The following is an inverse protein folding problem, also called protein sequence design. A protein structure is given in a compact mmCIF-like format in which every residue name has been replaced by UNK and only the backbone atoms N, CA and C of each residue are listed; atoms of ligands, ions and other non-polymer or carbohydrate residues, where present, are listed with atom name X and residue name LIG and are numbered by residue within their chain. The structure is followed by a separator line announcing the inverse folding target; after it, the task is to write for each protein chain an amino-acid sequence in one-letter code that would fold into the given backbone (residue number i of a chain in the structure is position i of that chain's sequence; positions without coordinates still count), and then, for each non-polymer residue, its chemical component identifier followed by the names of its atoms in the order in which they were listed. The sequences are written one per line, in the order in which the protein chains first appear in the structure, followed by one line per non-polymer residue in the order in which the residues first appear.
data_IF_682020832503
#
_entry.id   IF_682020832503
#
_cell.length_a   1.000
_cell.length_b   1.000
_cell.length_c   1.000
_cell.angle_alpha   90.00
_cell.angle_beta   90.00
_cell.angle_gamma   90.00
#
_symmetry.space_group_name_H-M   'P 1'
#
loop_
_entity.id
_entity.type
_entity.pdbx_description
1 polymer ?
#
# COMPACT_ATOMS: atom_id res chain seq x y z
N UNK A 1 -7.61 6.87 -36.99
CA UNK A 1 -7.69 6.93 -35.88
C UNK A 1 -7.63 7.03 -35.63
N UNK A 2 -7.54 6.54 -34.91
CA UNK A 2 -7.83 6.33 -34.46
C UNK A 2 -7.54 6.49 -33.60
N UNK A 3 -6.86 5.93 -33.78
CA UNK A 3 -7.01 5.95 -32.99
C UNK A 3 -6.57 5.89 -32.40
N UNK A 4 -5.99 5.65 -32.71
CA UNK A 4 -6.08 5.76 -31.47
C UNK A 4 -5.19 5.42 -30.96
N UNK A 5 -5.40 5.30 -31.65
CA UNK A 5 -5.24 5.44 -30.25
C UNK A 5 -5.21 5.00 -29.85
N UNK A 6 -5.12 4.77 -29.86
CA UNK A 6 -5.17 4.28 -29.08
C UNK A 6 -4.71 3.96 -28.63
N UNK A 7 -4.29 3.88 -28.72
CA UNK A 7 -4.18 3.17 -28.29
C UNK A 7 -4.03 2.62 -26.96
N UNK A 8 -3.44 2.92 -26.95
CA UNK A 8 -3.16 2.74 -26.55
C UNK A 8 -3.42 2.70 -25.42
N UNK A 9 -3.53 2.77 -25.49
CA UNK A 9 -3.35 2.71 -24.71
C UNK A 9 -3.19 2.40 -24.23
N UNK A 10 -3.29 2.25 -24.83
CA UNK A 10 -3.36 1.96 -23.16
C UNK A 10 -3.37 1.75 -22.42
N UNK A 11 -2.77 2.60 -22.58
CA UNK A 11 -2.43 2.51 -20.92
C UNK A 11 -3.98 3.05 -20.49
N UNK A 12 -4.44 1.98 -19.87
CA UNK A 12 -5.87 2.44 -18.94
C UNK A 12 -5.29 2.82 -17.94
N UNK A 13 -3.92 2.48 -17.50
CA UNK A 13 -3.02 3.33 -16.29
C UNK A 13 -3.82 5.08 -16.54
N UNK A 14 -3.33 5.48 -17.15
CA UNK A 14 -3.60 6.96 -17.84
C UNK A 14 -4.74 7.19 -17.64
N UNK A 15 -5.25 6.55 -17.18
CA UNK A 15 -7.25 7.23 -16.34
C UNK A 15 -7.46 7.35 -15.44
N UNK A 16 -7.02 6.81 -14.54
CA UNK A 16 -7.27 7.50 -13.05
C UNK A 16 -6.22 8.53 -12.91
N UNK A 17 -7.09 9.38 -11.65
CA UNK A 17 -6.79 10.71 -11.28
C UNK A 17 -6.02 10.26 -9.82
N UNK A 18 -4.71 10.70 -10.28
CA UNK A 18 -3.53 10.16 -8.60
C UNK A 18 -3.67 11.77 -8.06
N UNK A 19 -4.58 11.43 -7.00
CA UNK A 19 -4.43 12.60 -5.89
C UNK A 19 -2.71 12.72 -4.94
N UNK A 20 -2.61 14.01 -4.26
CA UNK A 20 -1.40 13.97 -3.37
C UNK A 20 -1.01 13.32 -2.90
N UNK A 21 -2.37 12.75 -2.03
CA UNK A 21 -2.13 11.07 -1.24
C UNK A 21 -1.38 10.22 -1.84
N UNK A 22 -1.94 10.23 -3.46
CA UNK A 22 -1.67 8.89 -4.00
C UNK A 22 -0.11 8.77 -4.35
N UNK A 23 0.20 10.11 -4.52
CA UNK A 23 1.73 10.30 -5.21
C UNK A 23 2.58 10.23 -3.90
N UNK A 24 2.20 10.33 -2.50
CA UNK A 24 2.57 10.22 -1.29
C UNK A 24 2.95 8.85 -1.43
N UNK A 25 2.38 8.26 -1.52
CA UNK A 25 2.23 6.43 -0.88
C UNK A 25 3.24 6.27 -1.96
N UNK A 26 3.04 6.64 -3.41
CA UNK A 26 4.20 6.00 -4.68
C UNK A 26 5.32 6.72 -4.37
N UNK A 27 5.87 7.65 -3.76
CA UNK A 27 7.17 8.13 -3.66
C UNK A 27 7.51 7.22 -2.50
N UNK A 28 6.89 7.11 -1.24
CA UNK A 28 7.15 6.31 -0.57
C UNK A 28 7.83 4.82 -0.38
N UNK A 29 7.46 4.00 -1.71
CA UNK A 29 7.04 2.70 -2.46
C UNK A 29 8.60 2.87 -2.85
N UNK A 30 8.80 4.19 -3.15
CA UNK A 30 10.14 3.89 -4.37
C UNK A 30 11.29 4.40 -3.62
N UNK A 31 11.29 5.08 -2.62
CA UNK A 31 12.44 5.17 -1.36
C UNK A 31 12.76 3.67 -1.15
N UNK A 32 11.75 2.77 -0.63
CA UNK A 32 12.63 1.14 -0.47
C UNK A 32 12.82 0.74 -1.93
N UNK A 33 12.90 1.31 -2.72
CA UNK A 33 13.20 0.69 -4.37
C UNK A 33 12.07 -0.42 -4.61
N UNK A 34 10.89 0.19 -4.35
CA UNK A 34 9.94 -1.06 -4.78
C UNK A 34 9.00 -0.29 -6.03
N UNK A 35 9.69 -0.24 -6.83
CA UNK A 35 9.33 0.72 -8.17
C UNK A 35 8.03 -0.32 -8.87
N UNK A 36 7.13 0.54 -9.64
CA UNK A 36 6.16 -0.50 -10.34
C UNK A 36 6.70 -1.09 -11.90
N UNK A 37 6.30 -1.81 -12.40
CA UNK A 37 6.95 -1.68 -13.61
C UNK A 37 5.46 -1.97 -14.47
N UNK A 38 5.49 -2.37 -16.14
CA UNK A 38 4.54 -2.68 -17.40
C UNK A 38 3.18 -3.25 -16.40
N UNK A 39 3.36 -3.77 -15.35
CA UNK A 39 2.03 -4.53 -14.71
C UNK A 39 1.49 -4.34 -13.34
N UNK A 40 2.46 -3.09 -12.99
CA UNK A 40 2.30 -2.48 -11.94
C UNK A 40 2.44 -1.15 -11.90
N UNK A 41 1.59 -0.47 -12.59
CA UNK A 41 1.38 1.24 -12.94
C UNK A 41 0.62 2.10 -11.38
N UNK A 42 1.07 3.07 -11.44
CA UNK A 42 0.86 4.42 -10.14
C UNK A 42 -0.55 4.28 -10.06
N UNK A 43 -1.52 3.78 -11.02
CA UNK A 43 -2.89 4.03 -10.20
C UNK A 43 -3.17 2.26 -9.99
N UNK A 44 -2.41 1.34 -10.03
CA UNK A 44 -2.49 -0.14 -9.48
C UNK A 44 -2.11 0.32 -8.39
N UNK A 45 -1.22 0.86 -8.30
CA UNK A 45 -0.16 0.73 -6.75
C UNK A 45 -1.25 1.76 -5.48
N UNK A 46 -1.62 2.82 -6.09
CA UNK A 46 -2.87 3.41 -5.44
C UNK A 46 -3.66 2.75 -4.68
N UNK A 47 -4.36 2.52 -5.75
CA UNK A 47 -5.56 1.11 -6.02
C UNK A 47 -5.67 0.46 -4.58
N UNK A 48 -3.83 -0.24 -4.42
CA UNK A 48 -3.97 -1.68 -3.90
C UNK A 48 -3.64 -0.61 -2.47
N UNK A 49 -2.93 0.15 -2.00
CA UNK A 49 -2.49 0.86 -0.95
C UNK A 49 -3.48 1.55 -0.25
N UNK A 50 -4.54 1.69 -1.05
CA UNK A 50 -5.80 2.52 -0.54
C UNK A 50 -6.72 1.29 0.32
N UNK A 51 -6.80 0.07 -0.84
CA UNK A 51 -7.34 -1.24 -0.40
C UNK A 51 -6.66 -1.54 1.11
N UNK A 52 -5.63 -1.97 0.97
CA UNK A 52 -5.01 -2.39 2.26
C UNK A 52 -5.04 -1.28 3.72
N UNK A 53 -5.46 0.13 3.41
CA UNK A 53 -5.93 1.51 4.51
C UNK A 53 -7.23 1.07 5.11
N UNK A 54 -8.48 0.00 4.20
CA UNK A 54 -9.16 0.61 3.93
C UNK A 54 -9.56 -1.27 5.16
N UNK A 55 -8.96 -2.06 4.63
CA UNK A 55 -8.75 -3.36 5.23
C UNK A 55 -8.64 -3.29 6.74
N UNK A 56 -7.75 -2.57 7.46
CA UNK A 56 -7.08 -1.94 8.72
C UNK A 56 -8.04 -0.88 9.41
N UNK A 57 -8.62 -0.25 8.53
CA UNK A 57 -9.92 0.81 9.07
C UNK A 57 -10.81 0.37 9.17
N UNK A 58 -11.38 -0.98 8.85
CA UNK A 58 -12.67 -1.62 9.07
C UNK A 58 -12.00 -2.81 9.85
N UNK A 59 -11.70 -3.34 10.58
CA UNK A 59 -11.00 -4.13 11.18
C UNK A 59 -11.00 -3.45 13.00
N UNK A 60 -11.73 -5.01 13.86
CA UNK A 60 -11.49 -4.48 15.42
C UNK A 60 -10.23 -4.23 15.85
N UNK A 61 -9.05 -5.07 15.34
CA UNK A 61 -7.86 -5.34 15.42
C UNK A 61 -7.21 -4.93 14.36
N UNK A 62 -6.35 -3.52 14.83
CA UNK A 62 -5.84 -3.23 13.74
C UNK A 62 -4.06 -2.90 13.08
N UNK A 63 -3.84 -3.65 14.07
CA UNK A 63 -2.59 -4.55 14.59
C UNK A 63 -2.47 -5.59 13.91
N UNK A 64 -3.54 -6.54 14.37
CA UNK A 64 -3.13 -7.61 13.70
C UNK A 64 -3.89 -8.11 11.87
N UNK A 65 -4.73 -7.26 11.52
CA UNK A 65 -5.13 -7.14 10.51
C UNK A 65 -4.05 -6.46 9.53
N UNK A 66 -2.98 -5.83 9.91
CA UNK A 66 -1.43 -5.23 9.70
C UNK A 66 -0.88 -6.10 9.32
N UNK A 67 -0.82 -7.46 10.37
CA UNK A 67 -0.14 -8.21 10.23
C UNK A 67 -0.38 -9.43 9.12
N UNK A 68 -1.84 -9.62 9.08
CA UNK A 68 -1.80 -10.29 8.36
C UNK A 68 -2.07 -9.96 6.98
N UNK A 69 -2.09 -8.51 6.58
CA UNK A 69 -1.98 -8.00 5.06
C UNK A 69 -0.35 -8.32 4.44
N UNK A 70 0.64 -8.12 5.59
CA UNK A 70 1.97 -8.34 5.11
C UNK A 70 2.05 -9.69 5.25
N UNK A 71 1.50 -10.33 5.80
CA UNK A 71 1.56 -11.89 5.32
C UNK A 71 1.44 -12.65 4.15
N UNK A 72 -0.22 -12.15 3.66
CA UNK A 72 -0.69 -12.11 2.61
C UNK A 72 0.62 -11.95 1.42
N UNK A 73 1.32 -10.49 1.45
CA UNK A 73 1.72 -9.61 0.83
C UNK A 73 3.11 -10.86 0.67
N UNK A 74 3.59 -11.10 1.53
CA UNK A 74 5.08 -12.49 1.56
C UNK A 74 4.75 -13.90 0.95
N UNK A 75 3.23 -14.11 1.00
CA UNK A 75 3.08 -15.24 0.31
C UNK A 75 2.68 -15.40 -1.37
N UNK A 76 2.13 -14.43 -1.38
CA UNK A 76 1.57 -13.68 -3.01
C UNK A 76 2.40 -12.94 -3.70
N UNK A 77 3.43 -12.59 -3.49
CA UNK A 77 4.42 -11.90 -4.34
C UNK A 77 5.92 -12.08 -4.06
N UNK A 78 6.83 -12.18 -4.30
CA UNK A 78 8.31 -12.23 -4.20
C UNK A 78 8.89 -10.96 -3.31
N UNK A 79 7.95 -10.54 -2.67
CA UNK A 79 8.62 -8.93 -1.77
C UNK A 79 9.09 -9.91 -0.39
N UNK A 80 10.10 -9.41 -0.11
CA UNK A 80 11.05 -9.73 1.52
C UNK A 80 9.51 -9.09 2.49
N UNK A 81 9.82 -9.49 4.07
CA UNK A 81 9.20 -9.23 4.82
C UNK A 81 9.24 -7.68 5.45
N UNK A 82 10.09 -7.42 5.16
CA UNK A 82 10.82 -5.70 5.32
C UNK A 82 10.19 -4.49 4.52
N UNK A 83 10.06 -5.42 2.93
CA UNK A 83 9.40 -4.72 1.51
C UNK A 83 7.40 -4.76 2.22
N UNK A 84 7.18 -5.89 2.55
CA UNK A 84 5.84 -6.06 2.55
C UNK A 84 5.35 -5.28 3.92
N UNK A 85 6.11 -4.97 5.04
CA UNK A 85 6.36 -4.28 6.17
C UNK A 85 5.91 -2.92 5.79
N UNK A 86 6.72 -2.11 4.43
CA UNK A 86 7.42 -1.03 4.49
C UNK A 86 5.70 -0.66 3.59
N UNK A 87 5.27 -1.54 2.83
CA UNK A 87 3.98 -1.04 1.98
C UNK A 87 2.66 -0.94 2.47
N UNK A 88 2.65 -1.95 3.57
CA UNK A 88 1.42 -1.64 4.29
C UNK A 88 1.78 -0.31 5.63
N UNK A 89 2.46 -0.11 5.94
CA UNK A 89 2.44 0.84 6.60
C UNK A 89 2.86 2.24 6.31
N UNK A 90 3.35 2.20 4.85
CA UNK A 90 3.33 3.78 4.02
C UNK A 90 1.55 3.40 3.99
N UNK A 91 1.13 2.69 3.15
CA UNK A 91 -0.22 2.78 2.77
C UNK A 91 -1.15 3.18 4.00
N UNK A 92 -1.01 2.45 5.35
CA UNK A 92 -1.78 3.44 6.57
C UNK A 92 -1.26 4.85 6.83
N UNK A 93 -0.21 4.91 6.93
CA UNK A 93 0.84 6.13 7.07
C UNK A 93 -0.20 7.25 6.37
N UNK A 94 -0.36 6.91 4.97
CA UNK A 94 -0.85 7.78 4.16
C UNK A 94 -2.39 8.31 3.79
N UNK A 95 -3.36 6.67 4.44
CA UNK A 95 -4.40 6.85 3.92
C UNK A 95 -5.42 6.70 5.14
N UNK A 96 -4.50 6.10 6.10
CA UNK A 96 -5.55 5.74 7.13
C UNK A 96 -4.72 6.38 8.24
N UNK A 97 -4.16 7.23 8.73
CA UNK A 97 -3.14 7.54 9.76
C UNK A 97 -4.14 7.77 11.17
N UNK A 98 -5.45 7.73 10.87
CA UNK A 98 -5.82 7.80 12.28
C UNK A 98 -5.79 6.13 12.99
N UNK A 99 -5.81 5.45 12.50
CA UNK A 99 -5.44 4.10 12.96
C UNK A 99 -4.08 3.83 13.68
N UNK A 100 -3.23 4.71 13.15
CA UNK A 100 -1.98 4.46 13.82
C UNK A 100 -1.35 4.59 15.22
N UNK A 101 -2.40 4.95 16.13
CA UNK A 101 -2.35 4.76 17.58
C UNK A 101 -3.34 3.26 17.94
N UNK A 102 -4.11 2.70 17.90
CA UNK A 102 -4.84 1.64 17.89
C UNK A 102 -3.46 0.44 17.27
N UNK A 103 -2.43 0.97 16.18
CA UNK A 103 -1.20 0.13 15.90
C UNK A 103 -0.23 -0.15 17.09
N UNK A 104 -0.37 1.07 17.61
CA UNK A 104 1.25 1.12 18.36
C UNK A 104 0.68 0.27 19.84
N UNK A 105 -0.97 0.93 19.77
CA UNK A 105 -1.45 -0.18 21.42
C UNK A 105 -1.27 -1.53 21.42
N UNK A 106 -2.30 -2.05 19.74
CA UNK A 106 -1.77 -3.26 19.68
C UNK A 106 -0.72 -3.93 19.69
N UNK A 107 0.30 -3.23 19.14
CA UNK A 107 1.51 -3.77 19.12
C UNK A 107 2.28 -3.77 20.57
N UNK A 108 2.39 -2.70 21.43
CA UNK A 108 2.35 -2.75 22.82
C UNK A 108 2.01 -3.94 23.70
N UNK A 109 0.75 -4.57 23.61
CA UNK A 109 -0.05 -5.14 24.30
C UNK A 109 0.45 -6.91 23.64
N UNK A 110 1.22 -7.07 22.31
CA UNK A 110 1.52 -8.13 21.73
C UNK A 110 3.01 -8.12 21.82
N UNK A 111 3.60 -7.40 23.05
CA UNK A 111 5.14 -7.31 22.77
C UNK A 111 5.82 -7.15 21.78
N UNK A 112 5.32 -7.04 21.11
CA UNK A 112 5.98 -6.52 19.66
C UNK A 112 6.92 -4.84 19.77
N UNK A 113 8.14 -5.60 18.80
CA UNK A 113 9.57 -5.03 19.12
C UNK A 113 9.40 -3.63 18.63
N UNK A 114 9.17 -2.43 18.53
CA UNK A 114 8.60 -1.32 17.92
C UNK A 114 9.99 -0.68 17.51
N UNK A 115 9.99 -0.36 16.53
CA UNK A 115 11.84 0.81 15.88
C UNK A 115 11.70 2.50 16.80
N UNK A 116 11.97 2.08 17.95
CA UNK A 116 12.13 3.95 17.96
C UNK A 116 11.41 4.14 19.31
#
# INVERSE_FOLDING_TARGET
MLGGAVLAAPHASASCNLTPADDQYINLLAQDKMVHNADFSDCHEAAEGRWFADQVRGHPNPFGEAQELVNMVTNTTPMTQAQAEWEVESAIFVYAPEVIPKIKDGAAKANWPTAG
#
